data_IF_423555710694
#
_entry.id   IF_423555710694
#
_cell.length_a   1.000
_cell.length_b   1.000
_cell.length_c   1.000
_cell.angle_alpha   90.00
_cell.angle_beta   90.00
_cell.angle_gamma   90.00
#
_symmetry.space_group_name_H-M   'P 1'
#
loop_
_entity.id
_entity.type
_entity.pdbx_description
1 polymer ?
#
# COMPACT_ATOMS: atom_id res chain seq x y z
N UNK A 1 13.67 -24.87 -6.56
CA UNK A 1 12.86 -26.19 -6.63
C UNK A 1 12.73 -26.33 -8.14
N UNK A 2 13.00 -25.75 -9.35
CA UNK A 2 12.79 -26.29 -10.68
C UNK A 2 11.77 -25.90 -10.93
N UNK A 3 10.37 -25.24 -10.42
CA UNK A 3 9.33 -25.45 -10.78
C UNK A 3 9.40 -24.30 -12.04
N UNK A 4 9.64 -23.25 -11.67
CA UNK A 4 9.99 -21.78 -12.88
C UNK A 4 9.98 -22.98 -14.59
N UNK A 5 11.15 -23.84 -14.45
CA UNK A 5 11.22 -24.54 -15.36
C UNK A 5 10.86 -25.94 -15.96
N UNK A 6 9.41 -26.20 -14.79
CA UNK A 6 8.01 -26.62 -15.26
C UNK A 6 6.96 -26.29 -15.84
N UNK A 7 7.82 -24.49 -16.81
CA UNK A 7 6.53 -23.52 -16.52
C UNK A 7 5.77 -23.46 -15.59
N UNK A 8 6.14 -23.33 -14.32
CA UNK A 8 5.03 -22.73 -13.56
C UNK A 8 5.23 -21.40 -13.09
N UNK A 9 3.91 -20.55 -13.34
CA UNK A 9 4.16 -19.13 -13.18
C UNK A 9 4.49 -18.60 -11.41
N UNK A 10 4.94 -17.94 -11.16
CA UNK A 10 4.90 -17.44 -9.73
C UNK A 10 4.57 -15.62 -9.76
N UNK A 11 3.38 -15.98 -8.57
CA UNK A 11 2.75 -14.13 -8.55
C UNK A 11 3.37 -14.26 -7.14
N UNK A 12 4.24 -12.92 -6.70
CA UNK A 12 3.96 -12.94 -5.11
C UNK A 12 3.05 -11.16 -4.65
N UNK A 13 2.91 -11.44 -3.56
CA UNK A 13 2.11 -10.68 -2.95
C UNK A 13 2.65 -9.56 -1.57
N UNK A 14 1.64 -9.83 -0.64
CA UNK A 14 2.83 -9.17 0.70
C UNK A 14 4.27 -9.09 1.15
N UNK A 15 4.25 -10.69 0.67
CA UNK A 15 5.72 -11.01 1.49
C UNK A 15 6.82 -11.01 0.55
N UNK A 16 6.57 -9.86 -0.55
CA UNK A 16 7.34 -9.60 -1.63
C UNK A 16 7.44 -7.94 -1.28
N UNK A 17 7.09 -7.59 -0.50
CA UNK A 17 8.02 -5.84 -0.46
C UNK A 17 9.14 -5.66 -0.44
N UNK A 18 10.10 -4.69 -0.62
CA UNK A 18 10.83 -4.29 -0.90
C UNK A 18 12.12 -5.03 0.18
N UNK A 19 11.88 -4.64 1.66
CA UNK A 19 12.49 -5.42 2.60
C UNK A 19 12.81 -6.77 2.77
N UNK A 20 12.10 -7.63 2.32
CA UNK A 20 12.01 -8.99 2.28
C UNK A 20 12.53 -9.14 0.94
N UNK A 21 12.15 -8.56 -0.52
CA UNK A 21 13.35 -9.21 -1.06
C UNK A 21 14.46 -9.06 -1.10
N UNK A 22 15.24 -7.84 -0.47
CA UNK A 22 16.75 -8.32 -0.25
C UNK A 22 16.94 -9.73 0.55
N UNK A 23 16.18 -10.18 1.00
CA UNK A 23 16.07 -11.72 1.42
C UNK A 23 16.49 -12.44 0.83
N UNK A 24 15.77 -12.40 -0.40
CA UNK A 24 15.80 -13.19 -1.49
C UNK A 24 16.63 -13.19 -2.39
N UNK A 25 17.50 -11.84 -2.59
CA UNK A 25 18.25 -12.03 -3.61
C UNK A 25 17.93 -12.10 -4.67
N UNK A 26 19.50 -12.19 -5.91
CA UNK A 26 19.36 -12.68 -7.49
C UNK A 26 17.71 -13.98 -7.64
N UNK A 27 17.87 -14.43 -7.07
CA UNK A 27 16.31 -15.25 -7.43
C UNK A 27 15.05 -14.47 -7.86
N UNK A 28 14.85 -13.51 -7.01
CA UNK A 28 13.74 -12.80 -6.71
C UNK A 28 13.44 -11.83 -8.19
N UNK A 29 14.37 -11.77 -8.86
CA UNK A 29 14.29 -11.03 -10.10
C UNK A 29 13.82 -11.18 -11.12
N UNK A 30 12.78 -10.31 -11.82
CA UNK A 30 11.78 -10.79 -12.74
C UNK A 30 10.11 -11.13 -12.24
N UNK A 31 10.70 -11.76 -11.21
CA UNK A 31 9.31 -12.13 -10.38
C UNK A 31 7.94 -11.13 -10.42
N UNK A 32 7.11 -11.43 -11.11
CA UNK A 32 5.60 -10.95 -10.51
C UNK A 32 5.10 -10.67 -9.47
N UNK A 33 4.66 -9.45 -9.25
CA UNK A 33 4.23 -9.34 -7.89
C UNK A 33 3.16 -8.24 -8.03
N UNK A 34 1.59 -8.85 -6.98
CA UNK A 34 0.43 -7.79 -6.96
C UNK A 34 0.08 -7.17 -5.47
N UNK A 35 0.48 -5.63 -5.77
CA UNK A 35 -0.46 -5.12 -3.79
C UNK A 35 -0.65 -3.94 -4.16
N UNK A 36 -1.00 -3.63 -3.05
CA UNK A 36 -1.70 -1.96 -3.06
C UNK A 36 -0.32 -1.32 -2.75
N UNK A 37 0.48 -1.39 -2.50
CA UNK A 37 1.47 -0.42 -1.77
C UNK A 37 3.29 -0.91 -2.30
N UNK A 38 3.81 -0.23 -3.16
CA UNK A 38 4.99 -0.47 -2.97
C UNK A 38 6.07 0.62 -2.62
N UNK A 39 6.99 0.78 -2.01
CA UNK A 39 8.34 1.76 -1.82
C UNK A 39 8.66 2.89 -2.85
N UNK A 40 8.69 1.72 -3.34
CA UNK A 40 8.84 2.34 -5.04
C UNK A 40 8.00 3.41 -6.08
N UNK A 41 6.72 3.42 -5.54
CA UNK A 41 5.47 3.91 -5.91
C UNK A 41 5.64 5.46 -6.24
N UNK A 42 5.82 5.71 -7.19
CA UNK A 42 5.98 7.10 -7.81
C UNK A 42 4.90 8.39 -7.60
N UNK A 43 4.96 8.84 -6.89
CA UNK A 43 4.23 10.29 -6.37
C UNK A 43 4.38 10.92 -5.14
N UNK A 44 3.60 12.27 -5.14
CA UNK A 44 4.53 13.02 -4.29
C UNK A 44 4.23 12.97 -3.01
N UNK A 45 3.25 12.36 -3.08
CA UNK A 45 2.52 11.48 -1.41
C UNK A 45 3.15 10.75 -0.73
N UNK A 46 3.73 9.86 -1.71
CA UNK A 46 4.55 8.63 -1.25
C UNK A 46 6.21 9.08 -1.12
N UNK A 47 6.53 10.03 -1.92
CA UNK A 47 8.19 10.79 -1.45
C UNK A 47 7.74 11.90 -0.18
N UNK A 48 6.58 12.81 0.23
CA UNK A 48 6.49 13.42 1.18
C UNK A 48 6.84 12.20 2.24
N UNK A 49 6.09 11.21 2.32
CA UNK A 49 5.98 10.13 3.63
C UNK A 49 7.22 9.73 3.62
N UNK A 50 7.61 9.20 2.46
CA UNK A 50 9.25 8.13 2.68
C UNK A 50 9.94 9.49 3.68
N UNK A 51 10.13 10.52 2.72
CA UNK A 51 10.95 11.91 3.66
C UNK A 51 10.43 11.70 5.31
N UNK A 52 9.49 12.18 5.29
CA UNK A 52 9.00 11.93 7.08
C UNK A 52 9.21 10.99 8.04
N UNK A 53 8.92 9.71 7.26
CA UNK A 53 9.22 8.76 7.88
C UNK A 53 10.76 8.33 8.08
N UNK A 54 11.81 8.56 7.57
CA UNK A 54 13.24 8.94 7.27
C UNK A 54 13.60 9.77 8.63
N UNK A 55 13.21 11.05 8.65
CA UNK A 55 12.81 12.17 9.34
C UNK A 55 12.90 11.23 10.90
N UNK A 56 11.89 11.00 11.09
CA UNK A 56 11.00 10.54 12.67
C UNK A 56 11.62 9.29 13.00
N UNK A 57 12.50 8.51 11.98
CA UNK A 57 12.58 6.99 12.11
C UNK A 57 14.19 6.48 11.11
N UNK A 58 15.02 7.13 11.02
CA UNK A 58 16.00 6.89 10.37
C UNK A 58 16.22 5.62 9.64
N UNK A 59 16.00 4.74 10.60
CA UNK A 59 16.33 3.09 10.15
C UNK A 59 14.66 2.19 9.70
N UNK A 60 13.57 3.11 9.90
CA UNK A 60 12.51 2.69 9.54
C UNK A 60 12.19 2.50 7.93
N UNK A 61 12.08 1.44 7.31
CA UNK A 61 11.88 1.22 5.40
C UNK A 61 10.38 1.34 5.54
N UNK A 62 9.90 2.26 4.46
CA UNK A 62 8.29 2.41 4.13
C UNK A 62 8.33 0.93 3.83
N UNK A 63 7.39 0.68 3.89
CA UNK A 63 6.42 -0.73 3.51
C UNK A 63 4.64 -0.78 3.70
N UNK A 64 3.82 -1.69 3.43
CA UNK A 64 2.16 -1.75 3.61
C UNK A 64 1.71 -1.91 5.10
N UNK A 65 2.89 -1.91 5.85
CA UNK A 65 1.88 -1.86 7.39
C UNK A 65 2.67 -0.28 7.82
N UNK A 66 3.43 0.10 7.35
CA UNK A 66 3.54 1.74 7.62
C UNK A 66 2.64 2.80 6.94
N UNK A 67 1.97 2.12 5.73
CA UNK A 67 1.24 3.34 4.84
C UNK A 67 0.03 3.09 5.54
N UNK A 68 -0.21 1.89 5.63
CA UNK A 68 -1.78 1.45 6.45
C UNK A 68 -1.33 2.39 7.91
N UNK A 69 -0.93 1.90 8.26
CA UNK A 69 -0.71 3.33 9.65
C UNK A 69 -1.00 4.79 9.88
N UNK A 70 -0.10 4.67 8.70
CA UNK A 70 -0.58 6.04 8.53
C UNK A 70 -1.56 6.89 8.08
N UNK A 71 -2.28 6.33 6.82
CA UNK A 71 -4.08 6.14 6.54
C UNK A 71 -5.10 5.58 7.98
N UNK A 72 -4.59 4.94 8.33
CA UNK A 72 -5.36 4.95 9.92
C UNK A 72 -5.29 6.70 10.71
N UNK A 73 -4.45 6.50 11.26
CA UNK A 73 -4.23 8.00 11.57
C UNK A 73 -4.84 9.08 10.87
N UNK A 74 -4.81 9.17 9.56
CA UNK A 74 -5.59 10.03 8.91
C UNK A 74 -6.75 10.12 9.27
N UNK A 75 -7.78 8.72 8.54
CA UNK A 75 -9.16 8.47 9.37
C UNK A 75 -8.94 8.92 10.45
N UNK A 76 -8.42 8.71 11.72
CA UNK A 76 -8.41 8.84 13.44
C UNK A 76 -8.69 10.67 12.95
N UNK A 77 -7.92 11.46 12.31
CA UNK A 77 -7.80 12.67 12.70
C UNK A 77 -9.19 13.36 11.48
N UNK A 78 -9.71 12.21 11.54
CA UNK A 78 -10.96 12.80 10.33
C UNK A 78 -12.40 12.74 11.03
N UNK A 79 -12.18 11.36 11.76
CA UNK A 79 -13.06 11.37 12.95
C UNK A 79 -13.24 12.25 14.32
N UNK A 80 -11.83 12.31 14.78
CA UNK A 80 -11.75 13.70 15.98
C UNK A 80 -12.19 14.81 15.19
N UNK A 81 -11.70 15.50 14.33
CA UNK A 81 -12.12 16.72 14.21
C UNK A 81 -13.54 16.65 13.76
N UNK A 82 -14.53 15.79 13.17
CA UNK A 82 -15.78 16.05 13.07
C UNK A 82 -16.52 15.98 14.48
N UNK A 83 -16.06 14.88 15.38
CA UNK A 83 -16.84 15.54 16.71
C UNK A 83 -16.11 15.71 17.74
N UNK A 84 -15.12 16.82 17.28
CA UNK A 84 -14.92 17.88 18.13
C UNK A 84 -13.94 17.17 19.35
N UNK A 85 -13.63 15.86 19.10
CA UNK A 85 -12.74 15.22 20.30
C UNK A 85 -13.79 14.85 21.25
N UNK A 86 -15.12 14.92 20.71
CA UNK A 86 -16.67 14.22 21.87
C UNK A 86 -16.46 12.75 21.48
N UNK A 87 -17.18 12.10 22.43
CA UNK A 87 -17.23 10.80 22.34
C UNK A 87 -18.74 10.57 22.10
N UNK A 88 -18.53 10.18 20.80
CA UNK A 88 -19.61 10.29 19.28
C UNK A 88 -19.24 9.23 18.50
N UNK A 89 -19.36 7.97 18.50
CA UNK A 89 -19.10 6.57 17.40
C UNK A 89 -19.74 7.10 16.22
N UNK A 90 -21.13 7.29 16.16
CA UNK A 90 -22.10 7.81 15.42
C UNK A 90 -21.59 8.65 14.24
N UNK A 91 -21.63 9.88 14.64
CA UNK A 91 -20.95 11.01 14.47
C UNK A 91 -19.66 11.11 13.85
N UNK A 92 -18.45 9.86 14.49
CA UNK A 92 -17.30 10.03 13.97
C UNK A 92 -17.43 8.79 12.48
N UNK A 93 -18.32 7.76 12.47
CA UNK A 93 -18.25 6.68 11.65
C UNK A 93 -19.04 7.60 10.30
N UNK A 94 -20.21 8.28 10.75
CA UNK A 94 -20.59 9.00 9.43
C UNK A 94 -19.35 9.97 8.42
N UNK A 95 -18.50 10.58 9.06
CA UNK A 95 -17.38 11.19 8.64
C UNK A 95 -16.50 9.97 8.08
N UNK A 96 -16.55 9.47 8.26
CA UNK A 96 -15.24 8.64 7.36
C UNK A 96 -16.08 7.93 6.19
N UNK A 97 -17.53 7.64 6.36
CA UNK A 97 -18.06 6.86 5.07
C UNK A 97 -18.20 7.63 3.79
N UNK A 98 -17.69 7.15 3.04
CA UNK A 98 -17.44 7.98 1.51
C UNK A 98 -16.18 8.98 1.60
N UNK A 99 -15.29 9.29 2.68
CA UNK A 99 -14.36 10.01 3.00
C UNK A 99 -13.35 9.45 1.58
N UNK A 100 -12.59 10.52 1.03
CA UNK A 100 -11.51 10.01 0.69
C UNK A 100 -10.16 10.82 0.18
N UNK A 101 -9.26 10.42 -0.41
CA UNK A 101 -7.88 11.31 -0.01
C UNK A 101 -6.10 10.16 -0.94
N UNK A 102 -5.82 11.55 -0.57
CA UNK A 102 -4.44 11.29 -1.71
C UNK A 102 -3.47 10.24 -0.42
N UNK A 103 -3.41 9.03 -0.64
CA UNK A 103 -2.30 8.25 0.54
C UNK A 103 -1.00 7.90 0.03
N UNK A 104 0.24 7.57 0.35
CA UNK A 104 1.20 7.29 -0.25
C UNK A 104 1.24 6.22 -1.23
N UNK A 105 0.24 5.37 -1.24
CA UNK A 105 -0.01 4.16 -2.05
C UNK A 105 -1.22 5.07 -3.56
N UNK A 106 -1.22 6.21 -3.63
CA UNK A 106 -2.34 6.60 -4.48
C UNK A 106 -3.73 6.85 -4.10
N UNK A 107 -4.49 7.22 -4.47
CA UNK A 107 -6.04 7.52 -4.29
C UNK A 107 -6.25 6.46 -3.58
N UNK A 108 -7.32 6.90 -2.57
CA UNK A 108 -7.95 5.60 -1.96
C UNK A 108 -9.27 6.34 -1.61
N UNK A 109 -10.32 5.65 -0.63
CA UNK A 109 -11.77 6.17 -0.58
C UNK A 109 -12.29 5.01 0.58
N UNK A 110 -13.19 5.39 1.45
CA UNK A 110 -13.75 4.84 2.08
C UNK A 110 -15.58 4.38 1.39
N UNK A 111 -15.38 3.53 0.86
CA UNK A 111 -17.05 2.60 0.69
C UNK A 111 -18.09 3.25 1.53
N UNK A 112 -18.88 3.93 1.40
CA UNK A 112 -19.99 4.64 2.25
C UNK A 112 -21.54 3.30 2.55
N UNK A 113 -21.00 2.22 1.49
CA UNK A 113 -22.06 0.94 2.08
C UNK A 113 -21.26 0.40 2.87
N UNK A 114 -20.56 -0.43 2.45
CA UNK A 114 -19.22 -1.43 3.14
C UNK A 114 -18.46 -1.02 4.49
N UNK A 115 -17.88 0.09 3.79
CA UNK A 115 -17.09 0.91 5.01
C UNK A 115 -15.42 0.44 4.76
N UNK A 116 -15.57 -0.53 3.65
CA UNK A 116 -14.54 -1.12 3.21
C UNK A 116 -13.70 0.15 2.50
N UNK A 117 -11.74 0.09 2.43
CA UNK A 117 -11.34 0.49 1.32
C UNK A 117 -11.66 0.47 -0.06
N UNK A 118 -11.39 0.96 -0.46
CA UNK A 118 -11.66 1.13 -2.47
C UNK A 118 -10.40 2.14 -2.56
N UNK A 119 -9.33 1.10 -3.22
CA UNK A 119 -7.68 1.46 -3.84
C UNK A 119 -7.18 0.70 -5.08
N UNK A 120 -6.05 1.63 -5.32
CA UNK A 120 -5.40 0.71 -6.50
C UNK A 120 -4.84 -0.64 -6.14
N UNK A 121 -4.37 -1.53 -7.23
CA UNK A 121 -4.11 -2.43 -7.15
C UNK A 121 -2.91 -2.34 -8.08
N UNK A 122 -1.26 -2.67 -7.94
CA UNK A 122 -0.76 -2.56 -8.94
C UNK A 122 0.30 -4.16 -9.14
N UNK A 123 0.42 -4.19 -10.09
CA UNK A 123 0.97 -5.34 -10.94
C UNK A 123 2.40 -4.77 -10.81
N UNK A 124 3.36 -5.07 -10.68
CA UNK A 124 4.60 -4.81 -10.36
C UNK A 124 5.77 -6.22 -10.71
N UNK A 125 6.70 -5.83 -11.69
CA UNK A 125 8.02 -6.85 -11.01
C UNK A 125 9.04 -6.33 -10.57
N UNK A 126 9.64 -7.36 -10.20
CA UNK A 126 10.90 -7.28 -9.06
C UNK A 126 12.35 -6.94 -9.99
N UNK A 127 12.80 -5.52 -9.96
CA UNK A 127 14.17 -5.25 -10.70
C UNK A 127 15.40 -4.81 -9.54
N UNK A 128 16.34 -4.53 -10.40
CA UNK A 128 17.81 -3.64 -9.27
C UNK A 128 17.51 -2.19 -9.79
N UNK A 129 17.45 -1.61 -8.85
CA UNK A 129 18.34 -0.46 -8.82
C UNK A 129 20.09 0.19 -9.42
N UNK A 130 20.09 1.42 -9.67
CA UNK A 130 21.80 0.74 -9.81
C UNK A 130 22.81 0.91 -8.72
N UNK A 131 21.88 1.12 -7.34
CA UNK A 131 22.42 0.58 -6.13
C UNK A 131 22.56 -1.06 -6.13
N UNK A 132 22.05 -1.90 -7.06
CA UNK A 132 22.13 -3.31 -7.10
C UNK A 132 20.89 -3.46 -5.87
N UNK A 133 19.69 -2.60 -5.24
CA UNK A 133 19.05 -3.49 -4.62
C UNK A 133 17.87 -3.51 -5.62
N UNK A 134 17.15 -4.53 -4.93
CA UNK A 134 15.71 -5.31 -5.69
C UNK A 134 14.72 -3.82 -4.98
N UNK A 135 13.65 -3.84 -5.57
CA UNK A 135 12.82 -3.33 -5.69
C UNK A 135 11.22 -3.90 -6.60
N UNK A 136 10.14 -3.27 -6.81
CA UNK A 136 9.62 -3.61 -7.38
C UNK A 136 8.86 -2.16 -8.09
N UNK A 137 9.32 -2.43 -10.01
CA UNK A 137 8.59 -1.49 -10.48
C UNK A 137 7.20 -2.12 -11.32
N UNK A 138 6.25 -0.77 -10.50
CA UNK A 138 4.89 -0.81 -11.24
C UNK A 138 5.10 -1.23 -12.97
N UNK A 139 4.32 -1.83 -13.68
CA UNK A 139 4.08 -1.50 -14.48
C UNK A 139 2.51 -1.93 -15.34
N UNK A 140 1.58 -1.95 -13.98
CA UNK A 140 0.01 -1.83 -14.67
C UNK A 140 -0.52 -1.85 -13.26
N UNK A 141 -1.78 -1.20 -12.96
CA UNK A 141 -2.50 -0.68 -12.10
C UNK A 141 -3.95 -0.71 -12.42
N UNK A 142 -4.66 -1.32 -11.87
CA UNK A 142 -6.18 -1.65 -11.54
C UNK A 142 -6.39 -0.80 -10.67
N UNK A 143 -7.44 0.41 -11.31
CA UNK A 143 -7.65 1.52 -10.46
C UNK A 143 -8.91 1.18 -9.73
N UNK A 144 -9.02 1.56 -8.43
CA UNK A 144 -10.25 1.99 -7.80
C UNK A 144 -11.12 0.56 -7.31
N UNK A 145 -10.26 -0.51 -6.99
CA UNK A 145 -10.70 -1.61 -6.70
C UNK A 145 -11.22 -1.80 -5.40
N UNK A 146 -12.36 -2.27 -5.03
CA UNK A 146 -13.09 -2.57 -3.88
C UNK A 146 -13.06 -4.14 -3.06
N UNK A 147 -13.37 -3.87 -2.16
CA UNK A 147 -13.37 -5.18 -1.70
C UNK A 147 -14.45 -6.58 -2.07
N UNK A 148 -14.03 -7.56 -3.11
CA UNK A 148 -15.19 -8.21 -3.75
C UNK A 148 -15.82 -9.04 -2.61
N UNK A 149 -15.00 -9.13 -1.17
CA UNK A 149 -15.37 -10.08 -0.14
C UNK A 149 -17.08 -9.89 0.34
N UNK A 150 -17.05 -8.31 0.00
CA UNK A 150 -18.61 -8.41 0.97
C UNK A 150 -19.47 -8.33 -0.39
N UNK A 151 -19.70 -8.83 -1.15
CA UNK A 151 -20.48 -8.81 -2.14
C UNK A 151 -21.64 -9.61 -1.73
N UNK A 152 -22.72 -8.30 -1.66
CA UNK A 152 -23.97 -8.72 -1.54
C UNK A 152 -25.31 -9.80 -2.22
#
# INVERSE_FOLDING_TARGET
NGLDQAGIAFVGTSETQEVDLQSLGDAAVGLETGYFYSAAHESAANDAFKAKLKELYPNAEPNPATVSAFDGTHALYQMIGATGGKKDPDAAIAAIKGASWESPRGPISIDAGTRDIVQNVYIRKVEKDADGRLFNREYKTYETQPDYGVQK
#
